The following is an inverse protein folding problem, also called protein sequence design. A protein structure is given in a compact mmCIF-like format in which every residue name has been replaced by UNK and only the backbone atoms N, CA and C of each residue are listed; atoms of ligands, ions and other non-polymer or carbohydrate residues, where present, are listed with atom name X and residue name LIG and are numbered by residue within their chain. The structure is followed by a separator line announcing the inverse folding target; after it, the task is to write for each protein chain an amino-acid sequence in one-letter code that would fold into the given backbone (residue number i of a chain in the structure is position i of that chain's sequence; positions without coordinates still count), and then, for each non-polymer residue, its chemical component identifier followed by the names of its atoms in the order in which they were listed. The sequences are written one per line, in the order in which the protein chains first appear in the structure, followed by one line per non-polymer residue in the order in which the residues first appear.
data_IF_580953407457
#
_entry.id   IF_580953407457
#
_cell.length_a   1.000
_cell.length_b   1.000
_cell.length_c   1.000
_cell.angle_alpha   90.00
_cell.angle_beta   90.00
_cell.angle_gamma   90.00
#
_symmetry.space_group_name_H-M   'P 1'
#
loop_
_entity.id
_entity.type
_entity.pdbx_description
1 polymer ?
#
# COMPACT_ATOMS: atom_id res chain seq x y z
N UNK A 1 -63.59 25.16 21.02
CA UNK A 1 -61.86 24.73 21.85
C UNK A 1 -61.78 24.16 20.60
N UNK A 2 -60.38 25.01 19.62
CA UNK A 2 -59.90 25.11 18.83
C UNK A 2 -58.76 23.84 18.23
N UNK A 3 -59.09 23.38 17.14
CA UNK A 3 -57.87 23.21 16.78
C UNK A 3 -57.73 23.37 15.23
N UNK A 4 -57.44 24.75 14.59
CA UNK A 4 -57.09 24.34 12.74
C UNK A 4 -56.08 24.13 12.41
N UNK A 5 -55.87 22.84 11.64
CA UNK A 5 -54.29 22.50 11.05
C UNK A 5 -54.55 22.37 9.76
N UNK A 6 -53.34 23.76 9.65
CA UNK A 6 -53.17 23.90 8.36
C UNK A 6 -52.27 23.21 7.37
N UNK A 7 -52.58 22.64 6.27
CA UNK A 7 -51.46 22.86 5.17
C UNK A 7 -50.10 21.58 5.23
N UNK A 8 -50.08 20.89 4.27
CA UNK A 8 -48.60 20.05 3.78
C UNK A 8 -48.27 20.93 3.32
N UNK A 9 -46.56 20.71 3.52
CA UNK A 9 -45.56 21.25 2.54
C UNK A 9 -44.47 19.82 2.77
N UNK A 10 -44.47 19.13 1.78
CA UNK A 10 -43.56 18.46 1.20
C UNK A 10 -42.50 18.32 1.53
N UNK A 11 -41.41 18.25 2.31
CA UNK A 11 -39.60 18.46 2.48
C UNK A 11 -38.59 17.32 1.64
N UNK A 12 -38.14 17.60 0.17
CA UNK A 12 -37.80 16.87 -0.06
C UNK A 12 -36.14 16.58 0.63
N UNK A 13 -36.10 15.71 1.14
CA UNK A 13 -34.93 15.31 1.57
C UNK A 13 -33.45 15.33 0.34
N UNK A 14 -32.79 16.63 0.35
CA UNK A 14 -31.76 16.44 -1.08
C UNK A 14 -30.64 15.57 -0.24
N UNK A 15 -30.47 14.77 -0.33
CA UNK A 15 -28.72 14.42 -0.05
C UNK A 15 -28.04 14.82 -1.42
N UNK A 16 -27.68 16.00 -1.26
CA UNK A 16 -26.37 16.49 -1.95
C UNK A 16 -25.50 15.87 -1.46
N UNK A 17 -25.05 14.91 -2.56
CA UNK A 17 -23.86 14.02 -2.83
C UNK A 17 -22.63 15.35 -3.29
N UNK A 18 -21.89 15.84 -2.22
CA UNK A 18 -21.36 16.79 -2.33
C UNK A 18 -19.54 16.02 -2.48
N UNK A 19 -18.87 16.14 -3.42
CA UNK A 19 -17.69 16.10 -3.57
C UNK A 19 -17.08 15.06 -3.07
N UNK A 20 -17.11 13.78 -3.80
CA UNK A 20 -15.88 12.40 -3.30
C UNK A 20 -15.42 12.25 -4.38
N UNK A 21 -15.66 12.78 -5.15
CA UNK A 21 -15.06 12.29 -7.07
C UNK A 21 -14.24 13.47 -7.28
N UNK A 22 -13.89 15.12 -6.88
CA UNK A 22 -12.76 15.69 -7.12
C UNK A 22 -11.79 15.48 -5.91
N UNK A 23 -11.55 15.04 -4.72
CA UNK A 23 -11.05 14.62 -3.72
C UNK A 23 -10.23 13.68 -4.27
N UNK A 24 -10.71 12.37 -4.85
CA UNK A 24 -9.50 11.55 -5.18
C UNK A 24 -8.96 11.85 -6.43
N UNK A 25 -9.47 12.61 -7.13
CA UNK A 25 -8.48 12.87 -8.68
C UNK A 25 -7.60 13.48 -8.13
N UNK A 26 -7.75 14.78 -7.13
CA UNK A 26 -6.34 15.38 -6.28
C UNK A 26 -5.57 14.19 -5.10
N UNK A 27 -5.88 13.44 -4.83
CA UNK A 27 -5.07 12.42 -3.97
C UNK A 27 -4.45 11.34 -4.92
N UNK A 28 -4.71 11.08 -6.53
CA UNK A 28 -3.77 10.43 -7.35
C UNK A 28 -3.21 11.17 -7.48
N UNK A 29 -2.74 12.39 -7.57
CA UNK A 29 -1.67 13.38 -8.35
C UNK A 29 -0.45 13.48 -6.68
N UNK A 30 -1.10 12.98 -5.66
CA UNK A 30 0.33 12.84 -4.53
C UNK A 30 1.08 11.57 -4.88
N UNK A 31 0.84 10.57 -5.33
CA UNK A 31 1.07 9.56 -5.29
C UNK A 31 2.63 9.14 -5.38
N UNK A 32 2.95 10.01 -7.13
CA UNK A 32 4.35 10.28 -7.24
C UNK A 32 4.68 10.62 -6.50
N UNK A 33 4.84 11.84 -5.62
CA UNK A 33 5.78 12.79 -4.60
C UNK A 33 5.82 11.21 -3.36
N UNK A 34 4.77 10.79 -2.99
CA UNK A 34 4.94 9.80 -1.56
C UNK A 34 5.55 9.10 -2.11
N UNK A 35 5.97 8.05 -3.43
CA UNK A 35 6.57 6.82 -3.64
C UNK A 35 8.04 7.42 -3.82
N UNK A 36 8.13 8.61 -4.55
CA UNK A 36 9.39 9.14 -4.98
C UNK A 36 10.11 9.23 -2.94
N UNK A 37 9.47 9.52 -2.12
CA UNK A 37 10.13 10.33 -0.86
C UNK A 37 10.36 8.41 -0.37
N UNK A 38 9.33 7.46 -0.60
CA UNK A 38 9.46 6.40 -0.20
C UNK A 38 10.57 5.86 -0.55
N UNK A 39 11.31 5.62 -1.86
CA UNK A 39 12.16 4.93 -2.91
C UNK A 39 13.62 5.94 -2.15
N UNK A 40 13.21 7.12 -1.97
CA UNK A 40 14.67 8.13 -1.63
C UNK A 40 14.96 7.32 0.06
N UNK A 41 14.13 7.09 0.87
CA UNK A 41 14.01 6.87 2.01
C UNK A 41 15.12 4.98 2.01
N UNK A 42 14.26 4.37 1.04
CA UNK A 42 14.87 3.03 0.88
C UNK A 42 16.17 2.83 0.10
N UNK A 43 16.51 3.73 -0.65
CA UNK A 43 17.95 3.71 -1.31
C UNK A 43 19.26 4.04 0.05
N UNK A 44 18.93 4.48 1.11
CA UNK A 44 19.62 4.70 2.45
C UNK A 44 19.70 3.23 2.81
N UNK A 45 18.87 2.16 2.60
CA UNK A 45 19.45 1.04 3.55
C UNK A 45 19.31 -0.39 2.51
N UNK A 46 19.29 0.41 0.84
CA UNK A 46 18.94 -0.67 0.11
C UNK A 46 20.58 -1.78 -0.14
N UNK A 47 21.84 -0.79 -0.22
CA UNK A 47 22.97 -1.75 0.17
C UNK A 47 23.20 -2.88 1.33
N UNK A 48 22.65 -1.99 2.81
CA UNK A 48 22.75 -2.71 3.66
C UNK A 48 21.95 -4.34 3.67
N UNK A 49 20.94 -4.35 2.91
CA UNK A 49 19.57 -5.72 3.04
C UNK A 49 20.15 -6.77 1.49
N UNK A 50 20.47 -5.88 0.67
CA UNK A 50 21.03 -6.36 -0.53
C UNK A 50 22.48 -7.26 -0.64
N UNK A 51 23.37 -6.34 0.76
CA UNK A 51 24.54 -7.38 0.68
C UNK A 51 23.91 -8.90 2.20
N UNK A 52 23.21 -8.65 2.64
CA UNK A 52 22.62 -9.67 3.94
C UNK A 52 21.53 -10.61 3.04
N UNK A 53 21.48 -10.52 1.97
CA UNK A 53 20.42 -11.30 1.16
C UNK A 53 21.56 -12.47 0.31
N UNK A 54 21.13 -13.69 1.31
CA UNK A 54 21.97 -14.78 0.42
C UNK A 54 20.88 -15.83 0.00
N UNK A 55 19.98 -15.72 -0.40
CA UNK A 55 18.80 -16.37 -0.86
C UNK A 55 18.31 -16.08 -2.04
N UNK A 56 19.71 -15.86 -3.31
CA UNK A 56 19.29 -15.25 -4.44
C UNK A 56 19.24 -16.65 -5.44
N UNK A 57 18.47 -17.34 -5.06
CA UNK A 57 17.57 -18.58 -5.97
C UNK A 57 16.15 -18.54 -5.81
N UNK A 58 16.07 -17.62 -4.56
CA UNK A 58 14.14 -17.17 -4.08
C UNK A 58 14.04 -15.82 -4.64
N UNK A 59 13.27 -15.65 -5.79
CA UNK A 59 12.51 -14.51 -5.86
C UNK A 59 11.14 -14.18 -5.40
N UNK A 60 10.89 -13.37 -4.43
CA UNK A 60 9.66 -13.20 -3.14
C UNK A 60 9.28 -12.43 -3.91
N UNK A 61 9.44 -11.27 -4.67
CA UNK A 61 8.13 -10.60 -5.13
C UNK A 61 8.10 -11.33 -7.10
N UNK A 62 7.14 -12.16 -7.23
CA UNK A 62 7.23 -12.59 -8.23
C UNK A 62 6.43 -11.99 -9.53
N UNK A 63 6.61 -12.09 -10.62
CA UNK A 63 5.76 -11.69 -11.85
C UNK A 63 4.43 -11.72 -11.44
N UNK A 64 3.33 -12.54 -10.37
CA UNK A 64 2.24 -12.89 -10.73
C UNK A 64 1.45 -11.76 -9.82
N UNK A 65 2.42 -11.75 -8.64
CA UNK A 65 1.92 -10.63 -7.74
C UNK A 65 1.65 -8.89 -8.69
N UNK A 66 2.55 -8.80 -9.57
CA UNK A 66 2.80 -7.51 -10.28
C UNK A 66 1.16 -7.77 -11.35
N UNK A 67 1.02 -9.21 -11.88
CA UNK A 67 -0.37 -9.11 -12.57
C UNK A 67 -1.39 -9.64 -12.03
N UNK A 68 -1.35 -9.59 -10.59
CA UNK A 68 -2.30 -9.17 -8.95
C UNK A 68 -2.94 -7.84 -9.08
N UNK A 69 -1.78 -7.10 -9.15
CA UNK A 69 -2.04 -5.90 -9.19
C UNK A 69 -2.17 -4.80 -10.13
N UNK A 70 -2.11 -5.27 -11.56
CA UNK A 70 -2.72 -4.63 -12.78
C UNK A 70 -4.39 -5.53 -12.86
N UNK A 71 -4.98 -6.43 -11.89
CA UNK A 71 -6.24 -7.08 -12.42
C UNK A 71 -7.18 -6.53 -11.65
N UNK A 72 -8.47 -7.04 -11.68
CA UNK A 72 -9.57 -6.29 -11.13
C UNK A 72 -8.84 -6.53 -9.29
N UNK A 73 -8.08 -7.70 -8.91
CA UNK A 73 -7.26 -7.72 -7.20
C UNK A 73 -6.39 -6.20 -6.77
N UNK A 74 -6.19 -5.71 -7.71
CA UNK A 74 -5.05 -4.61 -7.49
C UNK A 74 -5.64 -3.75 -6.48
N UNK A 75 -6.22 -3.50 -6.00
CA UNK A 75 -6.41 -2.44 -4.88
C UNK A 75 -6.20 -3.10 -3.53
N UNK A 76 -7.18 -4.42 -3.53
CA UNK A 76 -7.02 -5.30 -2.69
C UNK A 76 -5.17 -5.83 -2.36
N UNK A 77 -4.79 -6.40 -3.50
CA UNK A 77 -3.31 -6.91 -3.27
C UNK A 77 -2.19 -5.83 -3.04
N UNK A 78 -2.65 -4.19 -3.22
CA UNK A 78 -1.33 -3.14 -2.85
C UNK A 78 -1.81 -3.03 -1.41
N UNK A 79 -2.81 -3.20 -0.61
CA UNK A 79 -3.03 -2.75 0.34
C UNK A 79 -2.82 -4.36 1.14
N UNK A 80 -2.98 -5.27 0.72
CA UNK A 80 -2.48 -6.44 1.59
C UNK A 80 -1.10 -6.63 1.56
N UNK A 81 -0.39 -6.42 0.68
CA UNK A 81 1.38 -6.32 0.47
C UNK A 81 1.77 -4.90 1.25
N UNK A 82 0.91 -4.18 1.51
CA UNK A 82 1.46 -2.64 2.06
C UNK A 82 1.60 -3.18 3.56
N UNK A 83 0.40 -3.85 3.91
CA UNK A 83 0.20 -4.42 5.21
C UNK A 83 1.42 -5.31 5.91
N UNK A 84 1.28 -6.00 4.44
CA UNK A 84 2.59 -7.33 4.92
C UNK A 84 4.31 -6.82 5.53
N UNK A 85 4.62 -5.65 4.76
CA UNK A 85 5.67 -5.08 4.69
C UNK A 85 5.15 -4.54 6.47
N UNK A 86 4.07 -3.33 6.88
CA UNK A 86 4.07 -2.73 7.64
C UNK A 86 3.98 -3.83 9.12
N UNK A 87 3.47 -4.82 8.99
CA UNK A 87 3.39 -5.24 10.09
C UNK A 87 4.17 -6.45 10.16
N UNK A 88 4.70 -7.25 8.97
CA UNK A 88 5.45 -8.39 9.40
C UNK A 88 7.00 -8.27 8.53
N UNK A 89 7.26 -7.45 7.87
CA UNK A 89 8.75 -7.02 7.36
C UNK A 89 9.49 -6.25 8.07
N UNK A 90 8.76 -5.15 7.99
CA UNK A 90 9.79 -3.56 9.21
C UNK A 90 9.97 -3.64 9.82
N UNK A 91 9.07 -3.95 11.14
CA UNK A 91 9.01 -4.21 12.16
C UNK A 91 10.13 -5.39 12.63
N UNK A 92 10.58 -6.52 11.94
CA UNK A 92 11.56 -7.17 11.88
C UNK A 92 13.17 -6.77 11.60
N UNK A 93 12.92 -5.89 10.54
CA UNK A 93 14.18 -5.44 9.87
C UNK A 93 14.86 -4.27 10.61
N UNK A 94 15.13 -5.54 11.96
CA UNK A 94 15.99 -4.37 13.12
C UNK A 94 17.70 -4.34 11.92
N UNK A 95 18.96 -3.46 12.90
CA UNK A 95 20.12 -3.04 12.87
C UNK A 95 20.12 -2.93 14.19
N UNK A 96 21.03 -3.13 14.18
CA UNK A 96 22.77 -2.50 15.32
C UNK A 96 23.40 -1.00 15.02
N UNK A 97 23.28 -0.61 13.68
CA UNK A 97 23.42 0.48 12.73
C UNK A 97 21.86 1.51 13.38
N UNK A 98 22.53 2.40 13.68
CA UNK A 98 21.35 3.17 13.94
C UNK A 98 20.97 4.02 12.82
N UNK A 99 22.10 4.31 12.11
CA UNK A 99 21.36 5.58 10.41
C UNK A 99 20.75 4.56 9.62
N UNK A 100 21.11 3.26 9.69
CA UNK A 100 20.09 2.00 9.21
C UNK A 100 18.36 1.69 9.82
N UNK A 101 18.94 1.24 11.26
CA UNK A 101 17.38 1.32 12.02
C UNK A 101 16.58 2.48 12.13
N UNK A 102 16.97 4.11 11.71
CA UNK A 102 16.32 5.29 11.61
C UNK A 102 15.51 5.38 10.62
N UNK A 103 16.28 5.18 9.25
CA UNK A 103 16.02 4.53 7.91
C UNK A 103 14.92 4.24 8.10
N UNK A 104 14.70 2.45 8.19
CA UNK A 104 13.78 1.61 8.24
C UNK A 104 12.36 2.50 9.06
N UNK A 105 12.83 3.06 10.19
CA UNK A 105 11.53 3.74 10.99
C UNK A 105 10.58 4.54 9.82
N UNK A 106 11.72 5.54 9.57
CA UNK A 106 11.19 6.45 8.06
C UNK A 106 10.48 5.62 7.16
N UNK A 107 10.89 4.94 6.67
CA UNK A 107 10.20 3.90 5.57
C UNK A 107 9.29 3.18 6.00
N UNK A 108 8.65 3.58 7.41
CA UNK A 108 7.63 2.15 7.95
C UNK A 108 6.71 3.48 8.26
N UNK A 109 7.08 4.90 8.67
CA UNK A 109 5.74 5.84 8.61
C UNK A 109 5.71 6.40 7.25
N UNK A 110 6.64 6.50 5.87
CA UNK A 110 6.23 6.75 4.70
C UNK A 110 5.22 5.49 4.09
N UNK A 111 5.35 4.45 4.33
CA UNK A 111 4.58 3.27 3.82
C UNK A 111 2.98 3.52 4.44
N UNK A 112 2.96 3.61 5.69
CA UNK A 112 1.64 3.84 7.00
C UNK A 112 0.88 5.01 6.38
N UNK A 113 1.41 6.55 5.97
CA UNK A 113 0.95 7.50 5.23
C UNK A 113 0.43 6.96 3.70
N UNK A 114 1.46 6.33 3.01
CA UNK A 114 1.17 5.83 1.69
C UNK A 114 -0.32 5.23 1.94
N UNK A 115 -0.26 3.93 2.49
CA UNK A 115 -1.55 3.39 2.89
C UNK A 115 -3.05 4.18 3.25
N UNK A 116 -2.92 5.24 4.36
CA UNK A 116 -3.81 6.12 4.50
C UNK A 116 -4.44 6.29 3.53
N UNK A 117 -3.08 7.31 2.80
CA UNK A 117 -3.71 7.75 1.21
C UNK A 117 -4.53 7.06 0.24
N UNK A 118 -3.85 5.71 0.40
CA UNK A 118 -4.90 4.94 -0.83
C UNK A 118 -6.16 4.59 -0.41
N UNK A 119 -6.40 4.66 1.44
CA UNK A 119 -7.62 3.92 2.00
C UNK A 119 -8.92 5.64 1.62
N UNK A 120 -8.28 6.71 1.51
CA UNK A 120 -9.39 7.76 1.58
C UNK A 120 -9.86 7.92 0.13
N UNK A 121 -9.73 6.15 -0.68
CA UNK A 121 -9.79 6.41 -2.23
C UNK A 121 -10.75 5.29 -2.67
N UNK A 122 -11.05 4.64 -1.83
CA UNK A 122 -11.58 3.65 -1.38
C UNK A 122 -13.09 3.26 -2.87
N UNK A 123 -13.65 4.47 -3.08
CA UNK A 123 -14.39 4.22 -3.91
C UNK A 123 -13.95 4.43 -5.69
N UNK A 124 -12.60 4.83 -5.39
CA UNK A 124 -11.90 4.57 -6.55
C UNK A 124 -10.81 3.26 -6.64
N UNK A 125 -10.93 2.58 -6.01
CA UNK A 125 -10.02 1.40 -5.75
C UNK A 125 -10.84 0.57 -4.59
N UNK A 126 -12.29 -0.61 -5.68
CA UNK A 126 -12.60 -1.28 -5.04
C UNK A 126 -11.86 -2.63 -4.40
N UNK A 127 -12.11 -2.92 -3.31
CA UNK A 127 -11.14 -4.31 -2.52
C UNK A 127 -11.45 -4.88 -2.03
N UNK A 128 -12.41 -6.51 -2.62
CA UNK A 128 -13.27 -6.86 -1.75
C UNK A 128 -12.44 -8.92 -2.20
N UNK A 129 -11.51 -8.81 -3.01
CA UNK A 129 -10.67 -10.38 -2.96
C UNK A 129 -9.01 -10.25 -2.87
N UNK A 130 -9.16 -11.37 -2.42
CA UNK A 130 -7.86 -12.28 -2.14
C UNK A 130 -6.91 -12.60 -2.64
N UNK A 131 -5.59 -12.05 -2.65
CA UNK A 131 -4.38 -12.60 -3.81
C UNK A 131 -4.25 -13.73 -3.85
N UNK A 132 -3.77 -14.43 -4.58
CA UNK A 132 -3.23 -16.01 -4.23
C UNK A 132 -1.98 -16.13 -4.65
N UNK A 133 -0.99 -14.68 -5.12
CA UNK A 133 0.10 -14.28 -5.22
C UNK A 133 0.73 -14.22 -3.75
N UNK A 134 -0.13 -13.35 -3.06
CA UNK A 134 0.35 -12.52 -1.81
C UNK A 134 0.07 -13.67 -0.64
N UNK A 135 -0.94 -14.82 -0.61
CA UNK A 135 -0.65 -15.35 -0.08
C UNK A 135 0.77 -16.85 -0.01
N UNK A 136 1.13 -16.59 -1.09
CA UNK A 136 2.28 -17.84 -1.57
C UNK A 136 3.71 -16.88 -0.94
N UNK A 137 3.92 -15.91 -1.14
CA UNK A 137 4.71 -14.87 -0.93
C UNK A 137 5.09 -14.68 0.88
N UNK A 138 3.80 -14.78 1.21
CA UNK A 138 4.01 -14.95 2.89
C UNK A 138 4.25 -16.19 3.57
N UNK A 139 3.63 -17.17 2.62
CA UNK A 139 4.29 -18.70 3.19
C UNK A 139 5.74 -18.74 2.38
N UNK A 140 6.24 -18.43 1.61
CA UNK A 140 7.62 -18.45 1.26
C UNK A 140 8.67 -17.74 2.20
N UNK A 141 8.02 -16.27 2.70
CA UNK A 141 9.14 -16.00 3.72
C UNK A 141 8.23 -16.19 4.72
N UNK A 142 7.94 -16.79 5.60
CA UNK A 142 7.84 -17.78 6.60
C UNK A 142 8.61 -18.54 6.60
N UNK A 143 8.66 -19.55 5.38
CA UNK A 143 9.81 -20.71 5.60
C UNK A 143 10.92 -20.25 5.66
N UNK A 144 11.60 -18.66 5.05
CA UNK A 144 12.56 -18.18 4.81
C UNK A 144 13.07 -18.17 6.42
N UNK A 145 12.46 -17.82 7.62
CA UNK A 145 12.87 -17.28 8.61
C UNK A 145 13.44 -16.16 8.38
N UNK A 146 14.88 -16.06 9.57
CA UNK A 146 15.21 -14.28 9.73
C UNK A 146 16.03 -14.25 7.84
N UNK A 147 16.02 -15.08 7.30
CA UNK A 147 16.71 -14.44 6.15
C UNK A 147 15.31 -14.04 5.06
N UNK A 148 14.16 -13.78 5.65
CA UNK A 148 13.01 -13.83 4.51
C UNK A 148 12.97 -12.07 4.91
N UNK A 149 13.58 -12.01 6.05
CA UNK A 149 13.70 -10.09 6.82
C UNK A 149 14.47 -9.56 5.40
N UNK A 150 15.69 -9.90 5.30
CA UNK A 150 16.54 -9.32 4.16
C UNK A 150 16.49 -9.96 3.18
N UNK A 151 15.42 -10.50 2.22
CA UNK A 151 14.72 -10.73 1.41
C UNK A 151 13.70 -10.09 0.78
N UNK A 152 12.98 -9.65 1.69
CA UNK A 152 11.45 -8.90 1.29
C UNK A 152 12.24 -7.37 1.40
N UNK A 153 13.01 -7.10 2.34
CA UNK A 153 13.73 -5.63 2.46
C UNK A 153 14.95 -5.62 0.87
N UNK A 154 15.55 -6.87 0.86
CA UNK A 154 16.38 -6.66 -0.60
C UNK A 154 15.68 -6.46 -1.92
N UNK A 155 14.00 -6.82 -2.01
CA UNK A 155 13.58 -6.36 -3.05
C UNK A 155 12.26 -5.26 -2.90
N UNK A 156 12.71 -4.82 -1.99
CA UNK A 156 11.99 -3.30 -1.66
C UNK A 156 11.48 -2.83 -2.88
N UNK A 157 12.68 -2.09 -3.47
CA UNK A 157 12.46 -1.38 -4.91
C UNK A 157 11.51 -2.15 -6.00
N UNK A 158 11.87 -3.50 -5.95
CA UNK A 158 10.59 -4.18 -6.72
C UNK A 158 9.09 -3.61 -6.30
N UNK A 159 9.01 -3.76 -4.81
CA UNK A 159 7.89 -3.48 -4.31
C UNK A 159 7.39 -2.32 -4.51
N UNK A 160 8.22 -1.42 -4.25
CA UNK A 160 7.91 0.48 -5.45
C UNK A 160 7.45 0.27 -6.79
N UNK A 161 8.04 -0.60 -7.49
CA UNK A 161 7.95 -0.38 -9.20
C UNK A 161 6.85 -1.26 -9.29
N UNK A 162 5.98 -2.05 -8.70
CA UNK A 162 4.45 -2.57 -9.10
C UNK A 162 3.63 -1.88 -8.65
N UNK A 163 3.74 -0.81 -7.15
CA UNK A 163 2.51 0.23 -6.41
C UNK A 163 2.68 1.08 -7.65
N UNK A 164 3.88 1.82 -8.57
CA UNK A 164 3.90 2.74 -9.11
C UNK A 164 2.98 2.37 -10.80
N UNK A 165 3.42 1.18 -11.06
CA UNK A 165 2.48 0.50 -11.94
C UNK A 165 0.86 0.37 -12.02
N UNK A 166 0.84 -0.20 -10.55
CA UNK A 166 -0.70 0.11 -10.05
C UNK A 166 -1.36 1.41 -10.20
N UNK A 167 -0.77 2.42 -9.99
CA UNK A 167 -1.20 4.15 -9.66
C UNK A 167 -1.09 4.39 -10.95
N UNK A 168 0.30 4.01 -12.11
CA UNK A 168 -0.04 4.57 -13.43
C UNK A 168 -1.30 4.17 -14.18
N UNK A 169 -1.68 2.90 -13.94
CA UNK A 169 -3.33 2.39 -14.62
C UNK A 169 -4.54 3.40 -14.06
N UNK A 170 -4.38 4.19 -12.99
CA UNK A 170 -5.58 4.52 -12.35
C UNK A 170 -5.37 6.10 -13.20
N UNK A 171 -4.31 6.50 -13.68
CA UNK A 171 -4.47 7.73 -14.16
C UNK A 171 -5.05 7.97 -15.45
N UNK A 172 -5.24 6.64 -16.39
CA UNK A 172 -5.79 6.51 -17.37
C UNK A 172 -7.34 6.26 -17.42
#
# INVERSE_FOLDING_TARGET
QTCWALHMQEGEVNSQSGDTEGNCQRVVNIFPAKLKELRTSFQKVKNYFQMKDNALEVILLQDNLLNDFKSSLGCQSVIEMIKFYLEDVLPRASSKDKSVKSSVSIMNDKLLDLKQTLRRCHHFLPCDRKSKAIKQIKETYSKMKEHGIYKAMGEFDIFIDYIEEYLSNKKK
#
